data_IF_569352797235
#
_entry.id   IF_569352797235
#
_cell.length_a   1.000
_cell.length_b   1.000
_cell.length_c   1.000
_cell.angle_alpha   90.00
_cell.angle_beta   90.00
_cell.angle_gamma   90.00
#
_symmetry.space_group_name_H-M   'P 1'
#
loop_
_entity.id
_entity.type
_entity.pdbx_description
1 polymer ?
#
# COMPACT_ATOMS: atom_id res chain seq x y z
N UNK A 1 0.27 16.36 0.93
CA UNK A 1 0.33 15.04 1.40
C UNK A 1 0.54 14.38 0.51
N UNK A 2 1.90 13.34 0.58
CA UNK A 2 2.35 12.70 -0.73
C UNK A 2 3.17 11.08 0.21
N UNK A 3 3.33 10.45 -0.80
CA UNK A 3 3.95 8.76 -0.20
C UNK A 3 4.55 9.66 0.41
N UNK A 4 5.87 10.07 0.49
CA UNK A 4 6.77 10.36 1.30
C UNK A 4 6.55 10.65 2.99
N UNK A 5 5.23 11.40 2.74
CA UNK A 5 5.02 11.81 4.10
C UNK A 5 4.30 11.01 4.75
N UNK A 6 3.40 9.74 4.25
CA UNK A 6 3.02 8.33 4.73
C UNK A 6 3.58 7.48 5.30
N UNK A 7 4.82 7.03 4.57
CA UNK A 7 5.55 6.32 4.91
C UNK A 7 6.90 6.16 5.10
N UNK A 8 7.40 5.75 6.26
CA UNK A 8 8.83 5.36 6.76
C UNK A 8 9.40 4.38 6.65
N UNK A 9 10.59 4.06 6.78
CA UNK A 9 11.34 2.54 6.44
C UNK A 9 11.21 1.30 7.01
N UNK A 10 10.30 1.65 8.23
CA UNK A 10 9.48 0.63 9.04
C UNK A 10 8.44 0.32 8.15
N UNK A 11 7.56 1.07 7.45
CA UNK A 11 6.26 0.10 6.83
C UNK A 11 6.34 0.27 5.41
N UNK A 12 7.79 -0.32 5.08
CA UNK A 12 8.77 -0.75 3.76
C UNK A 12 8.56 -1.78 4.09
N UNK A 13 7.61 -2.86 3.29
CA UNK A 13 8.39 -4.73 3.25
C UNK A 13 8.91 -4.90 1.96
N UNK A 14 10.40 -4.91 2.12
CA UNK A 14 11.16 -5.17 0.72
C UNK A 14 10.61 -6.45 -0.11
N UNK A 15 10.24 -7.46 1.00
CA UNK A 15 9.94 -9.31 0.49
C UNK A 15 8.78 -9.53 0.53
N UNK A 16 7.75 -9.10 -0.19
CA UNK A 16 6.16 -9.41 0.33
C UNK A 16 6.54 -11.11 -0.08
N UNK A 17 5.59 -11.72 1.16
CA UNK A 17 5.90 -13.33 1.26
C UNK A 17 4.53 -14.04 0.19
N UNK A 18 3.35 -13.05 0.67
CA UNK A 18 2.11 -13.37 -0.04
C UNK A 18 1.86 -13.75 -1.38
N UNK A 19 1.15 -14.61 -1.73
CA UNK A 19 0.77 -14.88 -3.14
C UNK A 19 -0.28 -14.42 -4.17
N UNK A 20 -1.30 -13.75 -2.69
CA UNK A 20 -2.72 -13.27 -3.40
C UNK A 20 -2.87 -12.24 -2.44
N UNK A 21 -3.92 -11.26 -3.10
CA UNK A 21 -4.31 -10.13 -2.43
C UNK A 21 -4.91 -10.22 -1.44
N UNK A 22 -5.16 -11.28 -0.80
CA UNK A 22 -5.52 -11.54 0.81
C UNK A 22 -4.88 -12.02 1.46
N UNK A 23 -3.83 -12.10 1.14
CA UNK A 23 -2.51 -12.84 2.23
C UNK A 23 -1.64 -10.99 2.01
N UNK A 24 -1.66 -10.25 1.02
CA UNK A 24 -1.01 -9.41 0.96
C UNK A 24 -1.19 -8.43 1.86
N UNK A 25 -3.04 -8.58 2.05
CA UNK A 25 -3.45 -7.68 2.87
C UNK A 25 -3.20 -7.21 4.03
N UNK A 26 -2.77 -8.61 4.49
CA UNK A 26 -2.80 -9.40 6.13
C UNK A 26 -1.53 -9.01 6.15
N UNK A 27 -0.43 -9.34 5.48
CA UNK A 27 0.63 -9.20 5.86
C UNK A 27 0.93 -7.56 5.45
N UNK A 28 0.48 -6.32 5.33
CA UNK A 28 0.43 -5.52 5.53
C UNK A 28 0.39 -4.72 6.69
N UNK A 29 -0.70 -5.30 6.66
CA UNK A 29 -1.92 -4.43 8.27
C UNK A 29 -0.86 -5.38 9.62
N UNK A 30 -0.51 -6.48 9.21
CA UNK A 30 1.02 -6.93 10.16
C UNK A 30 2.05 -5.92 10.60
N UNK A 31 2.07 -5.83 9.49
CA UNK A 31 3.31 -4.33 9.41
C UNK A 31 2.93 -3.29 10.01
N UNK A 32 1.47 -3.03 9.80
CA UNK A 32 1.39 -1.48 10.65
C UNK A 32 1.07 -1.88 12.25
N UNK A 33 1.02 -2.89 12.27
CA UNK A 33 0.71 -3.45 13.56
C UNK A 33 1.78 -3.75 14.59
N UNK A 34 3.22 -4.51 14.34
CA UNK A 34 4.30 -4.03 14.70
C UNK A 34 5.26 -3.52 14.10
N UNK A 35 4.53 -2.04 13.67
CA UNK A 35 5.32 -0.26 14.11
C UNK A 35 4.33 0.57 14.94
N UNK A 36 3.36 0.04 15.43
CA UNK A 36 2.60 0.95 16.50
C UNK A 36 1.48 1.74 15.66
N UNK A 37 1.53 1.28 14.23
CA UNK A 37 0.30 2.72 13.49
C UNK A 37 -1.31 1.74 13.71
N UNK A 38 -1.43 0.51 14.24
CA UNK A 38 -2.14 -0.11 14.55
C UNK A 38 -2.39 -0.29 15.87
N UNK A 39 -3.19 -0.22 16.31
CA UNK A 39 -3.48 -1.52 17.62
C UNK A 39 -3.34 -2.78 17.47
N UNK A 40 -3.07 -3.94 18.38
CA UNK A 40 -3.23 -5.38 18.30
C UNK A 40 -4.67 -5.56 18.59
N UNK A 41 -5.14 -5.12 18.95
CA UNK A 41 -6.61 -5.88 19.38
C UNK A 41 -7.51 -4.90 18.28
N UNK A 42 -7.21 -4.00 17.15
CA UNK A 42 -7.75 -3.77 16.01
C UNK A 42 -7.78 -4.34 14.79
N UNK A 43 -6.61 -5.08 14.91
CA UNK A 43 -5.89 -6.11 13.85
C UNK A 43 -7.15 -6.48 12.74
N UNK A 44 -7.68 -7.54 13.95
CA UNK A 44 -8.81 -8.20 12.78
C UNK A 44 -9.87 -7.36 12.00
N UNK A 45 -10.81 -6.71 12.89
CA UNK A 45 -11.60 -5.42 12.31
C UNK A 45 -10.75 -4.43 11.33
N UNK A 46 -9.72 -4.17 10.83
CA UNK A 46 -9.09 -3.26 10.31
C UNK A 46 -9.02 -4.25 8.81
N UNK A 47 -8.43 -5.79 8.77
CA UNK A 47 -8.37 -6.31 8.39
C UNK A 47 -9.35 -6.97 7.52
N UNK A 48 -10.61 -6.71 7.91
CA UNK A 48 -11.80 -6.87 7.81
C UNK A 48 -12.37 -5.84 6.67
N UNK A 49 -12.22 -4.50 7.35
CA UNK A 49 -12.69 -3.96 6.40
C UNK A 49 -11.94 -3.63 5.17
N UNK A 50 -10.51 -3.58 5.25
CA UNK A 50 -9.91 -3.76 3.84
C UNK A 50 -10.23 -4.53 2.90
N UNK A 51 -10.44 -5.70 3.52
CA UNK A 51 -10.70 -6.98 2.66
C UNK A 51 -12.36 -6.74 2.20
N UNK A 52 -13.28 -6.24 2.97
CA UNK A 52 -14.45 -5.85 2.29
C UNK A 52 -14.21 -5.30 1.29
N UNK A 53 -13.70 -3.81 1.21
CA UNK A 53 -13.59 -3.21 0.39
C UNK A 53 -12.97 -3.52 -1.44
N UNK A 54 -11.96 -4.58 -0.67
CA UNK A 54 -11.12 -5.43 -1.93
C UNK A 54 -12.50 -6.14 -2.37
N UNK A 55 -13.27 -6.73 -1.88
CA UNK A 55 -14.10 -7.80 -2.82
C UNK A 55 -15.09 -7.30 -3.39
N UNK A 56 -15.20 -5.54 -3.18
CA UNK A 56 -16.31 -5.41 -4.16
C UNK A 56 -15.77 -5.02 -5.75
N UNK A 57 -14.52 -4.69 -5.69
CA UNK A 57 -13.69 -4.84 -7.26
C UNK A 57 -12.36 -4.75 -6.84
N UNK A 58 -11.29 -5.44 -7.08
CA UNK A 58 -10.15 -5.69 -7.32
C UNK A 58 -9.48 -4.18 -7.10
N UNK A 59 -8.67 -3.79 -6.45
CA UNK A 59 -7.71 -2.74 -6.42
C UNK A 59 -6.33 -2.70 -7.08
N UNK A 60 -5.99 -4.08 -7.87
CA UNK A 60 -4.96 -4.00 -8.59
C UNK A 60 -5.28 -3.26 -10.35
N UNK A 61 -4.57 -2.02 -10.01
CA UNK A 61 -4.68 -1.14 -11.38
C UNK A 61 -4.36 -1.28 -12.46
N UNK A 62 -3.41 -2.41 -12.82
CA UNK A 62 -2.61 -2.60 -13.74
C UNK A 62 -0.82 -1.76 -13.66
N UNK A 63 0.00 -2.57 -14.69
CA UNK A 63 1.18 -2.42 -14.11
C UNK A 63 1.68 -2.70 -13.33
N UNK A 64 1.50 -3.81 -12.71
CA UNK A 64 1.79 -4.14 -11.51
C UNK A 64 1.66 -3.72 -10.03
N UNK A 65 0.87 -2.44 -10.13
CA UNK A 65 0.42 -2.12 -9.45
C UNK A 65 -0.87 -2.29 -8.41
N UNK A 66 -1.20 -2.52 -7.25
CA UNK A 66 -2.57 -2.62 -6.49
C UNK A 66 -2.30 -1.73 -5.06
N UNK A 67 -3.60 -1.64 -5.02
CA UNK A 67 -3.73 -0.50 -3.92
C UNK A 67 -4.87 -0.60 -2.87
N UNK A 68 -4.78 -1.84 -2.11
CA UNK A 68 -5.88 -1.56 -1.26
C UNK A 68 -5.70 -0.62 -0.09
N UNK A 69 -7.48 -0.25 -0.09
CA UNK A 69 -7.47 0.59 0.92
C UNK A 69 -8.99 0.47 1.53
N UNK A 70 -8.77 1.11 2.69
CA UNK A 70 -10.10 1.72 3.59
C UNK A 70 -10.56 2.43 4.15
N UNK A 71 -11.37 3.09 4.64
CA UNK A 71 -11.86 4.30 5.81
C UNK A 71 -11.73 2.96 7.20
N UNK A 72 -11.68 3.61 8.33
CA UNK A 72 -12.19 2.75 9.40
C UNK A 72 -11.51 4.12 10.67
N UNK A 73 -13.11 3.85 11.73
CA UNK A 73 -12.55 4.88 12.94
C UNK A 73 -11.38 4.23 13.74
N UNK A 74 -10.66 3.16 13.65
CA UNK A 74 -9.62 3.21 14.62
C UNK A 74 -8.46 3.71 14.32
N UNK A 75 -8.41 4.62 13.53
CA UNK A 75 -7.24 5.45 13.27
C UNK A 75 -7.72 6.74 13.32
N UNK A 76 -6.54 7.76 13.95
CA UNK A 76 -7.02 9.03 13.83
C UNK A 76 -6.05 9.77 12.95
N UNK A 77 -5.35 9.25 11.85
CA UNK A 77 -4.83 9.54 10.68
C UNK A 77 -4.50 9.08 9.53
N UNK A 78 -4.03 8.88 8.53
CA UNK A 78 -3.88 8.57 7.23
C UNK A 78 -2.72 7.46 7.84
N UNK A 79 -2.46 6.51 7.13
CA UNK A 79 -1.92 5.49 7.94
C UNK A 79 -1.74 4.50 6.18
N UNK A 80 -0.30 3.85 5.85
CA UNK A 80 0.17 3.14 4.68
C UNK A 80 1.35 2.39 5.04
N UNK A 81 1.03 1.30 3.76
CA UNK A 81 2.58 0.49 4.20
C UNK A 81 2.87 0.05 2.50
N UNK A 82 3.79 -0.16 2.07
CA UNK A 82 4.29 -0.29 1.01
C UNK A 82 4.78 -1.51 0.63
N UNK A 83 4.49 -2.28 0.01
CA UNK A 83 4.91 -3.85 -0.02
C UNK A 83 5.48 -3.92 -1.44
N UNK A 84 6.64 -4.92 -1.77
CA UNK A 84 7.16 -5.60 -3.00
C UNK A 84 7.62 -6.49 -2.99
N UNK A 85 6.94 -7.62 -4.60
CA UNK A 85 6.90 -8.89 -4.09
C UNK A 85 7.63 -8.61 -5.45
N UNK A 86 8.58 -9.77 -5.13
CA UNK A 86 9.62 -10.23 -6.63
C UNK A 86 9.07 -11.01 -7.39
N UNK A 87 8.32 -11.85 -6.87
CA UNK A 87 7.28 -13.28 -7.79
C UNK A 87 6.17 -12.54 -8.50
N UNK A 88 5.50 -11.52 -7.90
CA UNK A 88 4.28 -11.54 -8.11
C UNK A 88 2.85 -11.85 -7.34
N UNK A 89 2.23 -11.26 -7.23
CA UNK A 89 0.71 -11.50 -6.22
C UNK A 89 -0.08 -11.29 -7.11
N UNK A 90 -1.19 -12.46 -7.31
CA UNK A 90 -2.23 -12.59 -7.69
C UNK A 90 -3.20 -11.71 -7.01
N UNK A 91 -3.31 -10.59 -8.08
CA UNK A 91 -4.83 -9.48 -7.05
C UNK A 91 -6.07 -9.54 -7.99
N UNK A 92 -6.09 -10.19 -9.23
CA UNK A 92 -7.18 -10.45 -9.90
C UNK A 92 -7.18 -9.31 -10.58
N UNK A 93 -6.12 -8.14 -10.91
CA UNK A 93 -6.34 -7.27 -11.51
C UNK A 93 -7.06 -7.29 -12.56
N UNK A 94 -7.61 -6.00 -13.58
CA UNK A 94 -8.14 -5.28 -14.48
C UNK A 94 -7.23 -6.19 -15.66
N UNK A 95 -5.84 -5.99 -15.37
CA UNK A 95 -5.22 -6.74 -16.50
C UNK A 95 -4.78 -7.83 -17.07
N UNK A 96 -4.83 -8.62 -16.04
CA UNK A 96 -4.58 -9.86 -15.29
C UNK A 96 -3.14 -10.29 -15.10
N UNK A 97 -2.39 -8.83 -14.89
CA UNK A 97 -0.92 -9.19 -14.35
C UNK A 97 -0.82 -9.28 -12.89
N UNK A 98 0.61 -10.22 -12.49
CA UNK A 98 0.96 -10.26 -11.30
C UNK A 98 1.36 -8.74 -10.54
N UNK A 99 0.80 -8.41 -9.55
CA UNK A 99 1.07 -7.34 -8.85
C UNK A 99 2.26 -7.86 -8.17
N UNK A 100 3.39 -6.55 -8.57
CA UNK A 100 4.99 -6.30 -7.44
C UNK A 100 4.84 -5.27 -6.63
N UNK A 101 3.94 -4.30 -6.63
CA UNK A 101 3.90 -3.43 -5.98
C UNK A 101 2.84 -3.05 -5.30
N UNK A 102 2.37 -3.20 -4.09
CA UNK A 102 1.12 -3.21 -2.86
C UNK A 102 1.10 -2.26 -1.86
N UNK A 103 0.40 -1.04 -2.09
CA UNK A 103 0.61 -0.13 -1.40
C UNK A 103 -1.02 0.07 -0.46
N UNK A 104 -1.06 -0.32 0.82
CA UNK A 104 -1.72 -0.44 1.49
C UNK A 104 -1.88 1.13 2.12
N UNK A 105 -3.19 2.04 2.51
CA UNK A 105 -3.94 3.06 2.75
C UNK A 105 -4.84 3.27 3.11
N UNK A 106 -4.54 3.48 4.08
CA UNK A 106 -5.85 3.84 5.13
C UNK A 106 -6.25 5.12 5.94
N UNK A 107 -7.62 5.78 5.42
CA UNK A 107 -8.07 6.96 6.41
C UNK A 107 -8.90 7.24 7.11
N UNK A 108 -8.64 7.71 8.31
CA UNK A 108 -9.84 8.08 9.43
C UNK A 108 -11.15 8.10 8.45
N UNK A 109 -12.19 7.52 9.29
CA UNK A 109 -14.05 7.25 9.03
C UNK A 109 -14.43 9.04 8.83
N UNK A 110 -15.16 9.26 7.63
CA UNK A 110 -15.85 10.46 7.64
C UNK A 110 -14.64 11.13 7.02
N UNK A 111 -13.28 10.64 6.92
CA UNK A 111 -11.95 11.54 5.62
C UNK A 111 -11.86 11.32 4.54
N UNK A 112 -12.74 10.10 4.01
CA UNK A 112 -12.41 9.60 2.82
C UNK A 112 -12.28 10.73 1.59
N UNK A 113 -13.03 10.96 1.43
CA UNK A 113 -13.26 12.44 0.36
C UNK A 113 -12.23 13.81 0.62
N UNK A 114 -11.60 13.77 1.87
CA UNK A 114 -10.81 14.85 1.84
C UNK A 114 -9.20 14.37 1.22
N UNK A 115 -9.42 12.91 1.66
CA UNK A 115 -8.13 12.27 1.42
C UNK A 115 -7.96 11.37 -0.23
N UNK A 116 -8.82 11.93 -1.14
CA UNK A 116 -9.19 11.83 -2.47
C UNK A 116 -7.90 12.19 -3.29
N UNK A 117 -7.69 12.94 -2.94
CA UNK A 117 -6.37 13.68 -3.98
C UNK A 117 -5.41 13.42 -3.41
N UNK A 118 -5.03 13.04 -2.14
CA UNK A 118 -4.15 12.05 -2.01
C UNK A 118 -4.24 10.35 -2.57
N UNK A 119 -4.80 10.16 -2.54
CA UNK A 119 -5.03 8.66 -3.02
C UNK A 119 -4.88 8.60 -4.72
N UNK A 120 -5.40 9.94 -5.10
CA UNK A 120 -4.64 10.11 -6.48
C UNK A 120 -3.46 10.01 -7.20
N UNK A 121 -2.71 11.38 -6.06
CA UNK A 121 -1.23 11.80 -5.81
C UNK A 121 -0.79 10.24 -6.27
N UNK A 122 -0.73 9.15 -4.89
CA UNK A 122 0.08 8.17 -5.19
C UNK A 122 -0.19 7.06 -6.14
N UNK A 123 -1.43 7.11 -6.84
CA UNK A 123 -1.67 6.39 -7.69
C UNK A 123 -0.91 6.91 -8.87
N UNK A 124 -0.93 8.20 -9.21
CA UNK A 124 -0.47 9.05 -10.23
C UNK A 124 1.29 8.55 -10.34
N UNK A 125 1.68 8.68 -8.97
CA UNK A 125 3.42 8.31 -8.81
C UNK A 125 3.58 6.96 -9.12
N UNK A 126 2.72 6.18 -8.75
CA UNK A 126 2.94 4.62 -9.74
C UNK A 126 3.09 4.35 -10.32
N UNK A 127 2.57 4.91 -11.27
CA UNK A 127 2.35 4.69 -12.55
C UNK A 127 3.38 5.65 -13.45
N UNK A 128 4.11 6.42 -12.64
CA UNK A 128 5.56 6.36 -13.71
C UNK A 128 6.35 5.47 -13.75
N UNK A 129 6.78 4.89 -14.89
CA UNK A 129 7.36 3.65 -15.02
C UNK A 129 9.13 3.71 -14.39
N UNK A 130 9.57 4.82 -14.30
CA UNK A 130 10.52 5.17 -14.09
C UNK A 130 10.95 5.09 -11.96
N UNK A 131 9.88 5.32 -11.54
CA UNK A 131 9.76 5.23 -10.08
C UNK A 131 9.18 4.05 -9.76
N UNK A 132 8.88 2.81 -10.86
CA UNK A 132 8.16 1.86 -10.74
C UNK A 132 9.33 0.75 -10.50
N UNK A 133 10.35 1.15 -11.52
CA UNK A 133 11.35 0.83 -11.98
C UNK A 133 12.58 0.68 -10.70
N UNK A 134 12.53 2.19 -10.37
CA UNK A 134 13.75 2.23 -9.07
C UNK A 134 12.72 1.81 -8.05
N UNK A 135 11.95 1.37 -7.50
CA UNK A 135 11.60 0.67 -6.52
C UNK A 135 11.93 -1.10 -6.94
N UNK A 136 11.70 -1.44 -7.62
CA UNK A 136 11.68 -2.84 -8.23
C UNK A 136 13.51 -3.41 -8.05
N UNK A 137 14.14 -1.93 -8.33
CA UNK A 137 15.59 -2.41 -8.02
C UNK A 137 16.18 -1.94 -7.02
N UNK A 138 15.56 -1.12 -6.39
CA UNK A 138 16.11 -1.38 -5.05
C UNK A 138 16.50 -2.36 -4.25
N UNK A 139 17.81 -2.31 -3.31
CA UNK A 139 18.36 -3.70 -2.71
C UNK A 139 17.71 -3.28 -1.46
N UNK A 140 16.73 -2.63 -0.72
CA UNK A 140 17.02 -2.62 0.82
C UNK A 140 15.24 -1.46 0.77
N UNK A 141 14.47 -1.79 1.53
CA UNK A 141 13.51 -0.70 2.62
C UNK A 141 13.90 0.88 2.29
N UNK A 142 15.65 0.72 3.02
CA UNK A 142 15.97 2.53 2.99
C UNK A 142 16.57 2.61 1.61
N UNK A 143 16.57 2.27 0.56
CA UNK A 143 16.74 2.63 -0.72
C UNK A 143 15.43 2.39 -1.63
N UNK A 144 14.65 1.83 -1.16
CA UNK A 144 13.02 2.00 -1.54
C UNK A 144 12.29 3.47 -1.52
N UNK A 145 13.05 3.61 -0.10
CA UNK A 145 12.24 4.78 0.95
C UNK A 145 13.20 6.45 0.23
N UNK A 146 14.67 6.23 -0.79
CA UNK A 146 15.29 7.17 -1.20
C UNK A 146 14.62 7.44 -2.56
N UNK A 147 14.13 6.56 -2.68
CA UNK A 147 13.64 6.11 -4.44
C UNK A 147 12.08 7.29 -4.29
N UNK A 148 11.66 6.92 -2.67
CA UNK A 148 10.30 7.33 -2.71
C UNK A 148 10.19 9.20 -2.79
N UNK A 149 11.13 9.31 -2.26
CA UNK A 149 11.52 10.78 -1.36
C UNK A 149 11.89 11.31 -2.65
N UNK A 150 12.90 10.87 -3.38
CA UNK A 150 13.14 11.57 -4.53
C UNK A 150 12.61 11.70 -5.28
N UNK A 151 11.50 10.98 -5.85
CA UNK A 151 10.94 10.88 -6.89
C UNK A 151 9.33 11.71 -6.51
N UNK A 152 9.12 11.93 -5.20
CA UNK A 152 7.91 12.46 -4.24
C UNK A 152 8.11 14.37 -4.90
N UNK A 153 9.33 14.64 -4.86
CA UNK A 153 10.36 16.22 -4.76
C UNK A 153 9.74 16.53 -6.38
N UNK A 154 9.71 15.66 -7.32
CA UNK A 154 9.06 16.00 -9.06
C UNK A 154 7.87 16.12 -9.19
#
# INVERSE_FOLDING_TARGET
MDLADILTKAQIVPDLRATNRWEAIDELIENLVGTGKIQPGDRDAVIAAVKKRETSMSTGIGFGIGIPHASTDLIYEVVGALGRSRQGVNFDALDNQPVKLAMLFLVPQGQFQKHLHTLANIAKLLHKAEFREALEKAGSADAMLDAIREFGKR
#
